data_IF_299558597916
#
_entry.id   IF_299558597916
#
_cell.length_a   1.000
_cell.length_b   1.000
_cell.length_c   1.000
_cell.angle_alpha   90.00
_cell.angle_beta   90.00
_cell.angle_gamma   90.00
#
_symmetry.space_group_name_H-M   'P 1'
#
loop_
_entity.id
_entity.type
_entity.pdbx_description
1 polymer ?
#
# COMPACT_ATOMS: atom_id res chain seq x y z
N UNK A 1 7.62 -1.79 -21.49
CA UNK A 1 7.36 -0.19 -21.81
C UNK A 1 7.10 0.10 -20.40
N UNK A 2 7.31 1.73 -19.82
CA UNK A 2 7.25 2.21 -19.04
C UNK A 2 5.35 2.41 -18.18
N UNK A 3 5.38 2.44 -17.30
CA UNK A 3 3.97 2.28 -16.60
C UNK A 3 3.82 3.84 -16.56
N UNK A 4 2.31 4.20 -16.47
CA UNK A 4 2.15 5.89 -16.69
C UNK A 4 2.28 6.52 -15.19
N UNK A 5 2.39 5.63 -14.20
CA UNK A 5 3.43 6.22 -13.22
C UNK A 5 4.71 6.56 -13.38
N UNK A 6 5.70 5.89 -14.01
CA UNK A 6 6.89 6.15 -14.40
C UNK A 6 7.07 7.56 -15.52
N UNK A 7 6.08 7.52 -15.92
CA UNK A 7 5.76 8.38 -17.27
C UNK A 7 5.56 10.16 -16.68
N UNK A 8 4.81 9.68 -15.50
CA UNK A 8 4.33 11.47 -15.12
C UNK A 8 5.46 11.61 -13.79
N UNK A 9 6.34 10.79 -12.95
CA UNK A 9 7.18 10.50 -12.60
C UNK A 9 8.37 11.60 -13.36
N UNK A 10 8.99 11.16 -14.04
CA UNK A 10 9.92 11.00 -14.93
C UNK A 10 9.59 12.81 -15.95
N UNK A 11 8.34 12.97 -16.44
CA UNK A 11 8.07 14.33 -17.05
C UNK A 11 7.39 15.41 -16.48
N UNK A 12 8.04 15.29 -14.94
CA UNK A 12 7.70 16.13 -13.90
C UNK A 12 8.54 17.78 -14.22
N UNK A 13 8.13 19.07 -14.10
CA UNK A 13 8.35 19.95 -14.54
C UNK A 13 9.53 20.46 -13.74
N UNK A 14 9.71 20.00 -12.45
CA UNK A 14 10.51 20.36 -12.15
C UNK A 14 11.95 19.90 -11.26
N UNK A 15 12.84 19.75 -11.10
CA UNK A 15 13.52 18.55 -10.78
C UNK A 15 13.48 18.80 -8.74
N UNK A 16 13.07 17.45 -8.58
CA UNK A 16 12.30 17.60 -7.11
C UNK A 16 13.39 17.11 -6.05
N UNK A 17 14.45 16.38 -6.79
CA UNK A 17 15.35 14.84 -6.30
C UNK A 17 14.77 13.68 -5.65
N UNK A 18 15.46 12.93 -5.31
CA UNK A 18 14.91 11.60 -4.89
C UNK A 18 15.40 10.74 -5.79
N UNK A 19 14.98 9.41 -5.53
CA UNK A 19 15.09 8.28 -6.43
C UNK A 19 13.70 8.23 -7.12
N UNK A 20 13.50 8.55 -8.62
CA UNK A 20 12.59 7.90 -9.07
C UNK A 20 11.91 6.83 -9.30
N UNK A 21 12.50 5.60 -9.20
CA UNK A 21 12.13 4.06 -9.54
C UNK A 21 12.03 3.89 -8.31
N UNK A 22 12.58 3.96 -7.07
CA UNK A 22 12.02 3.74 -5.93
C UNK A 22 10.81 4.72 -5.85
N UNK A 23 10.28 5.78 -5.73
CA UNK A 23 9.05 6.37 -5.76
C UNK A 23 7.98 5.70 -6.60
N UNK A 24 8.41 5.14 -7.87
CA UNK A 24 8.10 4.74 -8.81
C UNK A 24 7.52 3.44 -8.47
N UNK A 25 7.88 2.47 -7.41
CA UNK A 25 7.83 1.33 -6.67
C UNK A 25 6.83 1.71 -6.00
N UNK A 26 6.97 2.30 -5.25
CA UNK A 26 6.29 2.71 -3.92
C UNK A 26 5.06 2.51 -4.31
N UNK A 27 4.82 4.08 -5.26
CA UNK A 27 3.24 4.34 -5.71
C UNK A 27 2.76 3.24 -6.01
N UNK A 28 2.97 2.09 -7.29
CA UNK A 28 2.45 1.00 -7.88
C UNK A 28 2.23 -0.01 -6.96
N UNK A 29 3.11 0.07 -5.51
CA UNK A 29 2.79 -1.07 -4.94
C UNK A 29 1.66 -0.43 -3.54
N UNK A 30 1.72 0.49 -3.32
CA UNK A 30 0.36 1.58 -2.52
C UNK A 30 -1.08 1.33 -3.33
N UNK A 31 -1.11 1.42 -4.59
CA UNK A 31 -2.48 1.47 -5.46
C UNK A 31 -2.35 0.23 -5.47
N UNK A 32 -1.44 -0.88 -5.80
CA UNK A 32 -2.10 -2.61 -5.61
C UNK A 32 -2.58 -2.68 -4.75
N UNK A 33 -2.15 -2.55 -3.32
CA UNK A 33 -2.50 -3.13 -1.69
C UNK A 33 -3.47 -2.51 -1.59
N UNK A 34 -3.67 -0.74 -2.00
CA UNK A 34 -5.22 -0.41 -1.95
C UNK A 34 -6.43 -1.04 -2.03
N UNK A 35 -6.26 -1.50 -3.85
CA UNK A 35 -7.52 -2.17 -4.45
C UNK A 35 -7.28 -3.69 -3.85
N UNK A 36 -6.00 -4.13 -3.25
CA UNK A 36 -6.37 -5.74 -3.17
C UNK A 36 -6.96 -5.82 -1.66
N UNK A 37 -6.80 -4.71 -0.97
CA UNK A 37 -7.45 -4.82 0.68
C UNK A 37 -8.83 -4.28 0.53
N UNK A 38 -9.19 -3.09 -0.43
CA UNK A 38 -10.49 -3.46 -0.50
C UNK A 38 -11.00 -4.47 -1.04
N UNK A 39 -10.91 -5.00 -2.63
CA UNK A 39 -11.45 -6.20 -2.88
C UNK A 39 -11.27 -7.55 -1.02
N UNK A 40 -10.30 -7.97 -0.49
CA UNK A 40 -10.21 -8.80 0.37
C UNK A 40 -11.10 -8.59 1.76
N UNK A 41 -11.92 -6.96 1.59
CA UNK A 41 -12.51 -6.42 2.68
C UNK A 41 -14.14 -7.28 1.94
N UNK A 42 -13.99 -7.03 1.20
CA UNK A 42 -15.53 -7.29 0.50
C UNK A 42 -15.37 -8.76 -0.01
N UNK A 43 -14.66 -9.79 -0.35
CA UNK A 43 -14.13 -10.85 -0.36
C UNK A 43 -15.22 -11.19 1.40
N UNK A 44 -14.29 -11.02 2.35
CA UNK A 44 -14.92 -11.17 3.52
C UNK A 44 -15.71 -11.18 4.02
N UNK A 45 -16.38 -9.95 4.04
CA UNK A 45 -18.11 -9.67 4.12
C UNK A 45 -18.95 -10.67 3.21
N UNK A 46 -18.65 -11.36 2.09
CA UNK A 46 -19.43 -12.65 0.81
C UNK A 46 -19.25 -14.10 1.99
N UNK A 47 -18.62 -13.59 2.91
CA UNK A 47 -18.40 -15.42 3.65
C UNK A 47 -18.73 -15.42 4.39
N UNK A 48 -19.49 -17.06 4.56
CA UNK A 48 -20.55 -17.34 5.78
C UNK A 48 -20.22 -17.52 6.63
N UNK A 49 -19.06 -17.20 7.26
CA UNK A 49 -18.68 -17.24 8.70
C UNK A 49 -18.03 -15.66 8.78
N UNK A 50 -18.65 -14.80 8.24
CA UNK A 50 -18.04 -13.54 8.19
C UNK A 50 -17.67 -12.64 9.82
N UNK A 51 -18.56 -12.95 10.93
CA UNK A 51 -17.82 -12.63 12.44
C UNK A 51 -16.56 -13.30 12.75
N UNK A 52 -16.07 -14.30 12.16
CA UNK A 52 -14.94 -14.77 12.65
C UNK A 52 -13.51 -13.70 11.78
N UNK A 53 -14.01 -12.99 10.59
CA UNK A 53 -13.25 -12.10 9.50
C UNK A 53 -13.60 -10.91 9.71
N UNK A 54 -13.85 -10.36 10.88
CA UNK A 54 -14.51 -8.85 10.99
C UNK A 54 -13.28 -8.22 11.65
N UNK A 55 -12.38 -8.47 12.03
CA UNK A 55 -10.61 -7.92 12.16
C UNK A 55 -10.22 -7.44 11.08
N UNK A 56 -9.99 -9.26 10.42
CA UNK A 56 -9.35 -8.19 8.72
C UNK A 56 -10.60 -7.82 8.16
N UNK A 57 -11.41 -7.64 7.73
CA UNK A 57 -12.31 -6.65 7.28
C UNK A 57 -12.19 -5.38 7.81
N UNK A 58 -11.92 -5.00 8.98
CA UNK A 58 -11.13 -3.71 9.70
C UNK A 58 -10.09 -3.39 8.91
N UNK A 59 -9.42 -4.00 8.77
CA UNK A 59 -7.53 -3.93 8.98
C UNK A 59 -7.43 -3.67 7.39
N UNK A 60 -8.13 -4.66 6.16
CA UNK A 60 -8.11 -4.34 5.53
C UNK A 60 -9.02 -3.11 4.72
N UNK A 61 -10.02 -2.29 5.31
CA UNK A 61 -10.43 -1.08 4.91
C UNK A 61 -9.77 0.11 5.12
N UNK A 62 -8.95 0.12 6.61
CA UNK A 62 -7.97 0.97 7.52
C UNK A 62 -6.86 0.75 6.24
N UNK A 63 -5.81 -0.44 6.32
CA UNK A 63 -4.87 -0.36 5.11
C UNK A 63 -5.32 0.43 3.26
N UNK A 64 -6.29 -0.24 3.29
CA UNK A 64 -6.85 0.69 1.77
C UNK A 64 -6.48 2.22 1.97
N UNK A 65 -7.51 2.81 2.84
CA UNK A 65 -7.23 4.16 3.15
C UNK A 65 -5.73 4.59 3.55
N UNK A 66 -5.02 3.86 4.04
CA UNK A 66 -3.50 4.70 4.62
C UNK A 66 -3.17 4.35 3.38
N UNK A 67 -3.01 2.68 2.66
CA UNK A 67 -2.20 3.12 1.39
C UNK A 67 -2.51 4.13 -0.03
N UNK A 68 -4.13 4.58 -0.22
CA UNK A 68 -4.59 5.81 -1.13
C UNK A 68 -4.27 6.88 -0.57
N UNK A 69 -3.69 7.58 0.69
CA UNK A 69 -3.18 8.57 0.98
C UNK A 69 -2.34 8.86 1.06
N UNK A 70 -1.07 7.35 1.20
CA UNK A 70 0.23 7.48 0.96
C UNK A 70 0.54 7.83 -0.32
N UNK A 71 0.00 7.04 -1.25
CA UNK A 71 -0.09 6.88 -2.78
C UNK A 71 0.12 8.57 -3.24
N UNK A 72 -1.36 8.99 -3.03
CA UNK A 72 -2.12 9.92 -3.09
C UNK A 72 -0.16 11.33 -3.03
N UNK A 73 0.26 11.06 -1.51
CA UNK A 73 1.25 12.02 -1.03
C UNK A 73 2.33 12.07 -1.77
N UNK A 74 2.74 10.69 -2.22
CA UNK A 74 3.60 10.29 -2.92
C UNK A 74 4.15 10.49 -4.63
N UNK A 75 2.81 10.35 -4.74
CA UNK A 75 2.48 11.04 -6.47
C UNK A 75 2.65 13.00 -6.70
N UNK A 76 2.17 13.10 -5.67
CA UNK A 76 2.71 14.35 -5.60
C UNK A 76 3.99 15.43 -5.36
N UNK A 77 4.82 15.80 -6.33
CA UNK A 77 5.77 15.69 -5.72
C UNK A 77 6.30 17.68 -6.20
N UNK A 78 6.07 18.52 -6.53
CA UNK A 78 6.27 19.74 -6.00
C UNK A 78 6.31 19.85 -4.45
N UNK A 79 7.16 20.72 -3.97
CA UNK A 79 7.39 21.77 -2.74
C UNK A 79 7.71 20.28 -1.53
N UNK A 80 8.01 18.91 -2.19
CA UNK A 80 7.73 17.85 -0.93
C UNK A 80 8.21 19.08 0.51
N UNK A 81 7.23 18.32 1.49
CA UNK A 81 7.51 18.21 2.87
C UNK A 81 7.96 16.77 3.55
N UNK A 82 9.50 16.83 2.99
CA UNK A 82 10.53 15.00 3.51
C UNK A 82 9.71 14.71 4.66
N UNK A 83 9.37 15.14 5.85
CA UNK A 83 9.47 15.00 7.37
C UNK A 83 7.69 14.27 6.98
N UNK A 84 6.86 15.30 6.89
CA UNK A 84 5.66 14.20 6.44
C UNK A 84 5.61 13.58 5.67
N UNK A 85 5.81 13.04 4.39
CA UNK A 85 6.42 12.37 3.29
C UNK A 85 6.66 11.13 4.30
N UNK A 86 7.96 10.97 5.06
CA UNK A 86 8.35 9.78 6.41
C UNK A 86 7.49 9.57 7.10
N UNK A 87 6.76 10.50 7.87
CA UNK A 87 6.11 9.92 8.79
C UNK A 87 4.60 8.99 8.08
N UNK A 88 3.95 9.65 6.97
CA UNK A 88 3.41 8.84 6.30
C UNK A 88 3.59 7.36 6.27
N UNK A 89 4.59 7.28 5.08
CA UNK A 89 5.06 5.59 4.77
C UNK A 89 5.17 5.37 6.11
N UNK A 90 6.23 5.37 6.94
CA UNK A 90 6.38 4.94 8.34
C UNK A 90 4.72 4.18 8.88
N UNK A 91 3.41 5.24 8.78
CA UNK A 91 2.43 4.95 9.44
C UNK A 91 1.97 3.76 8.33
N UNK A 92 2.14 3.35 6.90
CA UNK A 92 1.13 2.96 5.94
C UNK A 92 2.73 1.72 6.30
N UNK A 93 3.35 1.67 6.96
CA UNK A 93 4.47 0.50 7.13
C UNK A 93 3.80 -0.47 8.00
N UNK A 94 3.29 0.15 9.47
CA UNK A 94 2.82 -0.29 9.94
C UNK A 94 1.24 -0.98 10.21
N UNK A 95 0.40 -0.33 9.02
CA UNK A 95 -0.95 -0.83 8.95
C UNK A 95 -0.87 -1.87 7.84
N UNK A 96 -0.10 -1.73 6.88
CA UNK A 96 0.56 -2.99 5.75
C UNK A 96 0.70 -4.40 6.49
N UNK A 97 1.93 -4.26 7.53
CA UNK A 97 2.22 -5.39 8.09
C UNK A 97 1.15 -5.72 9.17
N UNK A 98 0.20 -5.18 9.87
CA UNK A 98 -0.47 -5.37 10.64
C UNK A 98 -1.91 -6.12 9.66
N UNK A 99 -2.40 -5.95 8.53
CA UNK A 99 -3.52 -6.35 7.40
C UNK A 99 -2.73 -7.74 7.23
N UNK A 100 -1.42 -7.63 6.93
CA UNK A 100 -0.87 -8.79 6.51
C UNK A 100 -0.75 -9.50 7.26
N UNK A 101 -0.32 -9.44 8.49
CA UNK A 101 -0.36 -10.47 9.36
C UNK A 101 -2.18 -10.96 9.91
N UNK A 102 -2.39 -10.06 9.57
CA UNK A 102 -4.29 -10.73 9.79
C UNK A 102 -5.10 -11.34 8.68
N UNK A 103 -4.80 -10.99 7.45
CA UNK A 103 -4.92 -12.18 6.35
C UNK A 103 -4.45 -12.93 6.15
N UNK A 104 -2.87 -13.26 6.95
CA UNK A 104 -2.12 -14.81 6.71
C UNK A 104 -2.86 -15.84 7.42
N UNK A 105 -3.65 -15.23 8.93
CA UNK A 105 -4.44 -16.33 9.49
C UNK A 105 -5.62 -16.86 9.03
N UNK A 106 -5.96 -16.43 7.55
CA UNK A 106 -7.14 -16.73 7.01
C UNK A 106 -6.30 -17.37 5.53
N UNK A 107 -5.71 -17.50 5.68
CA UNK A 107 -4.91 -17.53 3.99
C UNK A 107 -4.83 -19.33 3.43
N UNK A 108 -4.77 -19.85 4.62
CA UNK A 108 -4.80 -21.40 4.51
C UNK A 108 -6.48 -21.65 3.96
N UNK A 109 -7.65 -20.90 4.44
CA UNK A 109 -8.90 -21.11 3.81
C UNK A 109 -9.48 -20.45 3.07
N UNK A 110 -8.95 -18.98 3.07
CA UNK A 110 -9.53 -18.34 1.69
C UNK A 110 -8.70 -17.48 0.90
N UNK A 111 -8.53 -17.91 -0.54
CA UNK A 111 -7.43 -17.42 -1.47
C UNK A 111 -7.29 -15.76 -1.78
N UNK A 112 -8.53 -15.08 -1.61
CA UNK A 112 -7.81 -13.84 -1.32
C UNK A 112 -7.03 -13.20 0.18
N UNK A 113 -8.02 -13.64 0.82
CA UNK A 113 -6.90 -13.14 2.36
C UNK A 113 -5.35 -13.51 2.07
N UNK A 114 -5.24 -14.52 1.31
CA UNK A 114 -3.64 -15.17 0.96
C UNK A 114 -3.10 -14.57 -0.18
N UNK A 115 -3.76 -13.59 -1.32
CA UNK A 115 -3.45 -12.70 -2.05
C UNK A 115 -3.11 -11.38 -1.75
N UNK A 116 -4.28 -11.08 -0.67
CA UNK A 116 -4.12 -9.68 -0.23
C UNK A 116 -2.92 -10.00 1.01
N UNK A 117 -2.15 -10.93 1.52
CA UNK A 117 -0.85 -10.81 2.76
C UNK A 117 -0.39 -10.97 1.97
N UNK A 118 -0.05 -10.77 0.56
CA UNK A 118 1.49 -11.21 -0.33
C UNK A 118 1.47 -9.64 -0.80
N UNK A 119 0.19 -9.10 -1.02
CA UNK A 119 0.12 -7.58 -1.57
C UNK A 119 0.64 -7.01 -0.58
N UNK A 120 -0.19 -7.07 0.89
CA UNK A 120 0.47 -6.09 1.79
C UNK A 120 2.00 -6.18 2.04
N UNK A 121 2.64 -7.50 2.12
CA UNK A 121 4.16 -8.00 2.52
C UNK A 121 4.89 -7.15 1.64
N UNK A 122 4.56 -7.23 -0.04
CA UNK A 122 5.30 -6.41 -1.25
C UNK A 122 5.01 -4.99 -1.08
N UNK A 123 4.09 -4.42 -0.36
CA UNK A 123 3.67 -3.02 -0.21
C UNK A 123 4.36 -2.30 0.77
N UNK A 124 4.75 -3.23 1.78
CA UNK A 124 5.69 -3.29 3.61
C UNK A 124 7.07 -2.81 3.15
N UNK A 125 7.52 -3.96 1.96
CA UNK A 125 9.10 -3.90 1.49
C UNK A 125 9.16 -2.84 0.69
N UNK A 126 8.21 -2.41 -0.53
CA UNK A 126 8.52 -1.06 -1.25
C UNK A 126 8.65 0.07 -0.16
N UNK A 127 8.09 0.35 0.58
CA UNK A 127 7.46 1.37 1.85
C UNK A 127 8.97 1.61 2.57
N UNK A 128 9.69 -0.03 3.30
CA UNK A 128 10.42 0.17 3.77
C UNK A 128 11.74 0.80 3.18
N UNK A 129 11.91 0.19 1.76
CA UNK A 129 12.95 0.81 0.98
C UNK A 129 13.18 2.06 0.58
N UNK A 130 11.96 2.46 0.23
CA UNK A 130 11.90 4.39 0.25
C UNK A 130 12.42 4.92 1.34
N UNK A 131 11.74 4.43 2.61
CA UNK A 131 11.87 5.12 3.78
C UNK A 131 13.86 5.18 3.88
N UNK A 132 14.42 4.48 3.39
CA UNK A 132 15.91 4.53 3.54
C UNK A 132 16.55 5.87 2.42
N UNK A 133 15.70 6.65 1.50
CA UNK A 133 15.80 7.62 0.21
C UNK A 133 15.41 8.69 0.62
N UNK A 134 14.42 8.87 1.96
CA UNK A 134 13.40 10.08 1.91
C UNK A 134 14.20 10.90 2.68
#
# INVERSE_FOLDING_TARGET
MPTQTEEFLRTHPRDVGGDVDLVKTAVERLAACAQACTACADACLGEPRVAELAACIRLDLDCAQVCEATESVLTRRTEPNRALQRSLVETCVLYCEACARECERHAAHHRHCRLCAETCRMCEDACRQLLVHL
#
